data_IF_399763892825
#
_entry.id   IF_399763892825
#
_cell.length_a   1.000
_cell.length_b   1.000
_cell.length_c   1.000
_cell.angle_alpha   90.00
_cell.angle_beta   90.00
_cell.angle_gamma   90.00
#
_symmetry.space_group_name_H-M   'P 1'
#
loop_
_entity.id
_entity.type
_entity.pdbx_description
1 polymer ?
#
# COMPACT_ATOMS: atom_id res chain seq x y z
N UNK A 1 72.50 -19.55 -19.84
CA UNK A 1 72.65 -18.51 -20.72
C UNK A 1 71.40 -18.11 -19.82
N UNK A 2 71.62 -16.62 -19.21
CA UNK A 2 70.67 -15.64 -18.42
C UNK A 2 69.19 -15.19 -19.24
N UNK A 3 68.17 -15.15 -18.54
CA UNK A 3 67.90 -13.65 -18.37
C UNK A 3 66.47 -13.95 -17.33
N UNK A 4 66.99 -13.21 -15.88
CA UNK A 4 66.10 -12.36 -14.87
C UNK A 4 65.07 -11.21 -15.64
N UNK A 5 64.22 -11.55 -14.91
CA UNK A 5 62.95 -11.29 -15.29
C UNK A 5 62.23 -10.25 -13.62
N UNK A 6 62.42 -9.16 -13.22
CA UNK A 6 62.45 -8.30 -12.14
C UNK A 6 60.91 -8.20 -11.21
N UNK A 7 60.73 -8.29 -10.30
CA UNK A 7 59.46 -8.21 -9.57
C UNK A 7 59.39 -6.84 -8.89
N UNK A 8 58.10 -5.83 -9.31
CA UNK A 8 57.66 -4.82 -8.83
C UNK A 8 56.44 -5.20 -8.32
N UNK A 9 57.24 -4.72 -6.82
CA UNK A 9 56.42 -4.39 -6.01
C UNK A 9 54.79 -3.27 -6.05
N UNK A 10 53.68 -3.52 -5.88
CA UNK A 10 53.23 -2.73 -5.93
C UNK A 10 52.40 -2.47 -4.91
N UNK A 11 52.69 -1.34 -3.65
CA UNK A 11 52.42 -1.58 -2.20
C UNK A 11 50.65 -0.77 -2.60
N UNK A 12 49.67 -1.35 -2.11
CA UNK A 12 47.98 -0.58 -2.29
C UNK A 12 47.70 0.00 -0.65
N UNK A 13 47.95 1.15 -0.76
CA UNK A 13 47.90 1.90 0.52
C UNK A 13 46.22 2.41 0.42
N UNK A 14 45.46 1.30 1.60
CA UNK A 14 44.07 1.36 2.09
C UNK A 14 44.00 2.71 2.84
N UNK A 15 43.13 4.01 2.29
CA UNK A 15 42.71 5.02 3.21
C UNK A 15 41.51 4.30 3.28
N UNK A 16 41.30 4.57 4.80
CA UNK A 16 39.74 4.14 5.43
C UNK A 16 39.05 5.32 5.03
N UNK A 17 37.98 4.96 4.12
CA UNK A 17 36.48 5.64 4.55
C UNK A 17 35.73 5.94 5.48
N UNK A 18 35.62 6.88 6.38
CA UNK A 18 34.74 7.44 6.97
C UNK A 18 33.41 7.35 6.75
N UNK A 19 32.65 6.53 7.46
CA UNK A 19 30.85 5.87 7.72
C UNK A 19 30.39 7.14 7.03
N UNK A 20 29.96 8.04 7.12
CA UNK A 20 28.79 9.26 6.89
C UNK A 20 27.49 8.83 7.31
N UNK A 21 27.10 8.73 8.79
CA UNK A 21 26.03 8.67 9.34
C UNK A 21 24.86 9.57 8.41
N UNK A 22 23.99 9.12 7.76
CA UNK A 22 23.18 9.71 6.41
C UNK A 22 21.28 9.02 6.48
N UNK A 23 21.20 8.43 7.99
CA UNK A 23 19.86 8.09 8.13
C UNK A 23 19.29 8.92 9.15
N UNK A 24 18.19 10.00 8.46
CA UNK A 24 17.83 10.93 9.33
C UNK A 24 16.99 12.16 8.66
N UNK A 25 16.94 11.93 7.22
CA UNK A 25 16.23 13.16 6.40
C UNK A 25 15.09 12.62 5.48
N UNK A 26 15.26 11.68 5.50
CA UNK A 26 13.92 11.13 4.23
C UNK A 26 12.52 11.25 4.74
N UNK A 27 12.17 11.14 6.42
CA UNK A 27 11.19 11.16 6.72
C UNK A 27 10.13 12.12 6.99
N UNK A 28 10.93 13.35 7.32
CA UNK A 28 10.41 14.55 7.45
C UNK A 28 10.19 15.23 6.29
N UNK A 29 10.78 14.99 4.65
CA UNK A 29 9.54 15.42 3.89
C UNK A 29 8.48 15.02 3.17
N UNK A 30 8.27 13.95 4.10
CA UNK A 30 6.87 13.56 4.28
C UNK A 30 5.62 13.62 4.85
N UNK A 31 5.82 14.40 5.57
CA UNK A 31 4.55 15.04 6.52
C UNK A 31 4.31 16.79 6.16
N UNK A 32 5.44 17.36 6.07
CA UNK A 32 5.13 18.52 5.39
C UNK A 32 4.12 18.52 4.37
N UNK A 33 4.35 17.32 2.98
CA UNK A 33 3.49 17.07 1.93
C UNK A 33 1.73 16.78 2.34
N UNK A 34 1.46 16.36 3.34
CA UNK A 34 0.26 16.35 3.64
C UNK A 34 -0.44 17.35 4.22
N UNK A 35 0.10 18.27 4.99
CA UNK A 35 -0.86 19.80 5.51
C UNK A 35 -0.56 20.42 4.32
N UNK A 36 0.17 20.90 3.84
CA UNK A 36 0.25 21.78 2.38
C UNK A 36 -0.04 21.23 1.09
N UNK A 37 -0.90 20.15 1.45
CA UNK A 37 -1.65 19.70 -0.48
C UNK A 37 -2.12 21.54 -1.03
N UNK A 38 -1.36 21.96 -1.39
CA UNK A 38 -1.59 22.63 -1.91
C UNK A 38 -2.51 23.07 -3.50
N UNK A 39 -3.49 23.34 -3.73
CA UNK A 39 -3.97 23.12 -5.02
C UNK A 39 -3.21 23.64 -6.21
N UNK A 40 -1.96 23.10 -6.77
CA UNK A 40 -1.20 23.31 -7.88
C UNK A 40 -2.17 23.33 -9.02
N UNK A 41 -2.90 23.78 -9.36
CA UNK A 41 -3.99 24.27 -10.87
C UNK A 41 -2.98 24.01 -12.19
N UNK A 42 -2.58 22.77 -12.45
CA UNK A 42 -1.58 22.77 -13.74
C UNK A 42 -2.45 23.05 -14.83
N UNK A 43 -2.40 24.28 -15.23
CA UNK A 43 -2.69 24.47 -16.33
C UNK A 43 -1.58 24.44 -17.02
N UNK A 44 -0.93 23.24 -17.11
CA UNK A 44 0.03 22.79 -18.75
C UNK A 44 -1.02 21.78 -19.53
N UNK A 45 -1.11 21.82 -20.85
CA UNK A 45 -1.21 21.65 -22.00
C UNK A 45 -0.09 20.55 -22.05
N UNK A 46 0.09 19.08 -21.42
CA UNK A 46 0.58 18.29 -22.03
C UNK A 46 0.14 17.41 -22.76
N UNK A 47 0.95 17.70 -24.20
CA UNK A 47 0.49 16.61 -25.41
C UNK A 47 0.69 15.24 -25.03
N UNK A 48 0.08 14.19 -24.81
CA UNK A 48 0.06 13.22 -24.26
C UNK A 48 0.25 12.41 -25.74
N UNK A 49 1.47 11.75 -26.25
CA UNK A 49 1.48 10.80 -27.14
C UNK A 49 0.79 9.70 -27.31
N UNK A 50 -0.59 9.25 -28.43
CA UNK A 50 -1.19 8.82 -29.02
C UNK A 50 -1.10 7.21 -28.68
N UNK A 51 -1.44 6.79 -27.80
CA UNK A 51 -1.46 5.25 -28.02
C UNK A 51 -2.74 4.67 -27.48
N UNK A 52 -3.23 4.75 -28.97
CA UNK A 52 -4.99 4.28 -28.70
C UNK A 52 -5.03 2.94 -28.16
N UNK A 53 -5.18 2.24 -27.15
CA UNK A 53 -6.27 0.89 -27.07
C UNK A 53 -7.23 1.53 -27.23
N UNK A 54 -8.00 1.06 -28.16
CA UNK A 54 -9.75 1.09 -28.40
C UNK A 54 -10.87 -0.06 -27.10
N UNK A 55 -10.58 0.81 -26.09
CA UNK A 55 -11.27 0.70 -25.46
C UNK A 55 -11.99 1.99 -24.75
N UNK A 56 -13.41 2.28 -24.97
CA UNK A 56 -14.26 3.91 -24.22
C UNK A 56 -14.02 3.59 -22.62
N UNK A 57 -13.40 4.32 -22.08
CA UNK A 57 -13.15 4.17 -20.75
C UNK A 57 -14.35 4.35 -20.16
N UNK A 58 -15.72 3.56 -19.85
CA UNK A 58 -17.09 3.84 -19.18
C UNK A 58 -16.46 5.20 -18.13
N UNK A 59 -16.95 6.25 -18.70
CA UNK A 59 -16.75 7.55 -17.99
C UNK A 59 -17.89 7.22 -16.44
N UNK A 60 -17.07 7.27 -15.63
CA UNK A 60 -17.89 7.00 -14.26
C UNK A 60 -18.78 8.16 -14.13
N UNK A 61 -20.59 7.08 -14.54
CA UNK A 61 -21.58 8.68 -14.61
C UNK A 61 -21.65 8.82 -13.40
N UNK A 62 -21.65 10.17 -12.58
CA UNK A 62 -21.01 10.88 -11.83
C UNK A 62 -21.17 11.52 -10.66
N UNK A 63 -19.59 12.37 -11.08
CA UNK A 63 -18.74 13.05 -10.39
C UNK A 63 -19.33 14.17 -10.08
N UNK A 64 -19.32 14.88 -8.62
CA UNK A 64 -19.48 15.86 -7.91
C UNK A 64 -18.33 16.64 -8.13
N UNK A 65 -18.64 18.03 -8.62
CA UNK A 65 -18.03 19.09 -8.55
C UNK A 65 -18.24 20.10 -7.27
N UNK A 66 -17.39 19.81 -6.09
CA UNK A 66 -17.67 21.06 -5.27
C UNK A 66 -16.84 22.14 -4.87
N UNK A 67 -17.81 23.02 -5.07
CA UNK A 67 -17.31 24.33 -5.38
C UNK A 67 -16.98 24.93 -4.13
N UNK A 68 -16.04 25.32 -3.60
CA UNK A 68 -15.95 25.94 -1.98
C UNK A 68 -15.65 27.07 -1.74
N UNK A 69 -16.73 27.94 -1.52
CA UNK A 69 -17.26 29.55 -1.00
C UNK A 69 -16.61 29.88 0.09
N UNK A 70 -15.99 29.30 1.27
CA UNK A 70 -15.87 29.64 2.70
C UNK A 70 -16.69 30.00 3.46
N UNK A 71 -17.76 29.12 3.69
CA UNK A 71 -19.00 28.44 4.14
C UNK A 71 -18.18 27.67 5.54
N UNK A 72 -18.71 28.34 6.83
CA UNK A 72 -18.62 27.24 7.69
C UNK A 72 -19.34 26.23 7.65
N UNK A 73 -18.17 25.00 8.49
CA UNK A 73 -19.26 23.89 8.11
C UNK A 73 -19.10 23.01 9.67
N UNK A 74 -18.21 23.27 10.36
CA UNK A 74 -17.75 23.48 11.74
C UNK A 74 -17.41 24.44 12.69
N UNK A 75 -17.15 23.99 13.82
CA UNK A 75 -17.02 25.10 15.07
C UNK A 75 -16.01 23.93 15.78
N UNK A 76 -15.04 24.55 16.32
CA UNK A 76 -14.47 23.52 16.97
C UNK A 76 -14.07 24.38 18.67
N UNK A 77 -13.87 24.17 19.39
CA UNK A 77 -14.10 25.33 20.48
C UNK A 77 -13.96 26.70 20.02
N UNK A 78 -15.14 27.54 18.97
CA UNK A 78 -14.95 28.39 18.33
C UNK A 78 -14.05 28.45 17.31
N UNK A 79 -13.32 28.05 17.25
CA UNK A 79 -12.33 28.02 15.80
C UNK A 79 -13.21 28.33 14.68
N UNK A 80 -13.35 28.60 14.03
CA UNK A 80 -14.37 28.22 12.35
C UNK A 80 -13.36 27.47 11.36
N UNK A 81 -14.19 26.27 11.01
CA UNK A 81 -13.35 25.21 9.50
C UNK A 81 -14.41 25.89 8.65
N UNK A 82 -14.07 25.48 7.35
CA UNK A 82 -14.83 26.01 6.30
C UNK A 82 -14.32 25.06 5.28
N UNK A 83 -15.98 24.65 4.05
CA UNK A 83 -15.73 24.40 3.25
C UNK A 83 -14.72 24.25 2.22
N UNK A 84 -13.71 25.48 2.16
CA UNK A 84 -12.35 25.14 1.60
C UNK A 84 -11.13 24.20 1.87
N UNK A 85 -11.48 24.32 3.62
CA UNK A 85 -10.39 23.61 4.87
C UNK A 85 -11.09 22.03 4.39
N UNK A 86 -12.16 21.55 4.45
CA UNK A 86 -13.00 20.28 3.99
C UNK A 86 -12.82 19.93 2.46
N UNK A 87 -12.92 20.63 1.84
CA UNK A 87 -12.43 20.09 0.48
C UNK A 87 -10.97 19.85 0.37
N UNK A 88 -9.89 20.65 0.81
CA UNK A 88 -8.48 20.21 1.12
C UNK A 88 -8.53 19.04 1.64
N UNK A 89 -8.86 18.47 2.90
CA UNK A 89 -9.08 17.23 3.16
C UNK A 89 -9.31 16.09 2.54
N UNK A 90 -10.55 15.96 1.98
CA UNK A 90 -11.26 15.41 1.14
C UNK A 90 -10.26 14.79 -0.33
N UNK A 91 -9.46 16.01 -0.60
CA UNK A 91 -8.66 15.96 -1.52
C UNK A 91 -7.28 15.34 -1.12
N UNK A 92 -6.92 14.95 -0.04
CA UNK A 92 -5.89 14.90 0.73
C UNK A 92 -6.28 12.83 0.89
N UNK A 93 -7.76 12.91 1.40
CA UNK A 93 -7.89 11.53 1.63
C UNK A 93 -8.22 10.80 0.25
N UNK A 94 -8.34 11.39 -1.07
CA UNK A 94 -8.90 11.09 -2.14
C UNK A 94 -8.14 11.79 -3.08
N UNK A 95 -6.59 11.71 -3.57
CA UNK A 95 -6.02 12.66 -4.79
C UNK A 95 -6.41 12.62 -5.98
N UNK A 96 -6.66 11.44 -5.94
CA UNK A 96 -7.40 10.91 -7.41
C UNK A 96 -8.52 12.28 -8.64
N UNK A 97 -9.01 12.46 -6.78
CA UNK A 97 -10.38 13.58 -7.27
C UNK A 97 -9.93 14.78 -8.40
N UNK A 98 -8.76 14.87 -7.87
CA UNK A 98 -8.07 15.89 -8.67
C UNK A 98 -7.41 16.25 -10.24
N UNK A 99 -7.73 14.33 -10.99
CA UNK A 99 -7.32 14.64 -11.82
C UNK A 99 -9.10 13.91 -12.92
N UNK A 100 -9.54 13.58 -12.03
CA UNK A 100 -10.70 12.46 -12.42
C UNK A 100 -12.26 14.00 -12.09
N UNK A 101 -12.13 14.91 -12.32
CA UNK A 101 -13.13 15.39 -11.92
C UNK A 101 -14.08 15.71 -11.02
N UNK A 102 -13.39 15.68 -9.92
CA UNK A 102 -14.31 15.23 -8.71
C UNK A 102 -14.38 13.70 -7.95
N UNK A 103 -15.24 13.34 -6.86
CA UNK A 103 -15.11 12.58 -6.14
C UNK A 103 -16.12 11.61 -6.71
N UNK A 104 -16.20 10.22 -6.55
CA UNK A 104 -17.17 9.37 -7.37
C UNK A 104 -18.53 9.00 -6.55
N UNK A 105 -19.79 9.34 -6.70
CA UNK A 105 -20.78 10.11 -5.56
C UNK A 105 -20.52 8.60 -4.74
N UNK A 106 -20.66 7.40 -4.85
CA UNK A 106 -21.01 6.33 -4.08
C UNK A 106 -19.90 6.12 -2.86
N UNK A 107 -19.03 7.42 -3.17
CA UNK A 107 -17.73 7.32 -2.04
C UNK A 107 -17.50 8.43 -1.26
N UNK A 108 -18.16 10.02 -2.57
CA UNK A 108 -18.49 10.88 -1.46
C UNK A 108 -18.44 11.44 -0.12
N UNK A 109 -19.92 10.59 0.36
CA UNK A 109 -20.28 10.90 1.83
C UNK A 109 -19.32 10.18 2.70
N UNK A 110 -18.63 9.32 2.49
CA UNK A 110 -17.50 8.52 3.11
C UNK A 110 -16.36 9.26 3.47
N UNK A 111 -15.95 9.72 2.18
CA UNK A 111 -14.64 10.60 2.30
C UNK A 111 -15.22 11.94 2.54
N UNK A 112 -16.22 12.62 2.82
CA UNK A 112 -16.80 13.89 3.60
C UNK A 112 -16.74 13.37 5.24
N UNK A 113 -17.53 12.54 5.18
CA UNK A 113 -17.00 12.06 6.94
C UNK A 113 -15.66 12.42 7.28
N UNK A 114 -14.45 11.00 6.28
CA UNK A 114 -13.37 11.36 7.05
C UNK A 114 -12.85 12.56 7.39
N UNK A 115 -12.64 12.89 6.21
CA UNK A 115 -12.14 14.33 6.22
C UNK A 115 -12.73 15.40 7.17
N UNK A 116 -13.56 15.29 7.31
CA UNK A 116 -14.57 15.96 8.89
C UNK A 116 -13.67 15.84 9.96
N UNK A 117 -13.07 14.25 10.27
CA UNK A 117 -13.16 14.30 11.48
C UNK A 117 -11.48 14.04 11.25
N UNK A 118 -11.04 14.36 10.78
CA UNK A 118 -9.36 14.68 9.92
C UNK A 118 -8.82 16.08 10.71
N UNK A 119 -10.32 16.98 10.12
CA UNK A 119 -9.89 18.03 10.54
C UNK A 119 -10.47 18.84 11.82
N UNK A 120 -11.46 18.45 12.36
CA UNK A 120 -11.70 18.21 13.64
C UNK A 120 -10.33 17.45 14.59
N UNK A 121 -9.85 16.87 14.20
CA UNK A 121 -8.51 16.00 14.74
C UNK A 121 -7.48 17.11 15.17
N UNK A 122 -6.98 17.61 13.90
CA UNK A 122 -5.89 18.65 13.80
C UNK A 122 -6.21 19.61 14.28
N UNK A 123 -7.64 20.20 13.96
CA UNK A 123 -7.02 21.88 14.86
C UNK A 123 -7.68 21.40 16.41
N UNK A 124 -8.01 20.24 17.36
CA UNK A 124 -7.65 19.77 18.33
C UNK A 124 -6.42 19.84 18.53
N UNK A 125 -5.88 18.82 18.36
CA UNK A 125 -3.85 18.98 18.24
C UNK A 125 -3.46 20.25 18.24
N UNK A 126 -3.51 21.12 17.45
CA UNK A 126 -2.82 22.54 17.09
C UNK A 126 -3.85 23.18 18.17
N UNK A 127 -4.64 23.14 19.01
CA UNK A 127 -5.32 23.63 20.26
C UNK A 127 -4.52 23.42 21.26
N UNK A 128 -4.65 22.13 21.72
CA UNK A 128 -3.50 21.52 22.21
C UNK A 128 -2.27 21.76 22.73
N UNK A 129 -1.21 21.81 21.56
CA UNK A 129 -0.11 22.60 21.31
C UNK A 129 0.06 23.71 21.76
N UNK A 130 -0.98 24.30 21.35
CA UNK A 130 -0.73 25.66 22.20
C UNK A 130 -1.20 25.96 23.26
N UNK A 131 -2.00 25.35 24.07
CA UNK A 131 -2.24 25.07 25.70
C UNK A 131 -1.21 24.87 26.00
N UNK A 132 -0.28 23.84 25.59
CA UNK A 132 1.19 23.44 26.20
C UNK A 132 2.45 24.47 25.89
N UNK A 133 2.35 25.32 25.53
CA UNK A 133 2.47 26.71 24.94
C UNK A 133 4.09 26.14 24.01
N UNK A 134 3.90 25.07 23.23
CA UNK A 134 4.58 24.90 21.99
C UNK A 134 5.18 26.08 21.41
N UNK A 135 6.10 25.95 20.72
CA UNK A 135 6.74 27.21 19.92
C UNK A 135 7.30 26.24 18.92
N UNK A 136 8.08 27.04 18.08
CA UNK A 136 8.57 26.48 16.59
C UNK A 136 9.78 27.38 16.60
N UNK A 137 11.09 26.93 16.41
CA UNK A 137 11.88 27.79 16.68
C UNK A 137 12.23 29.01 15.00
N UNK A 138 12.26 30.08 15.05
CA UNK A 138 12.41 30.89 14.11
C UNK A 138 13.39 30.34 12.89
N UNK A 139 14.53 29.78 13.14
CA UNK A 139 15.36 29.30 11.78
C UNK A 139 14.81 27.84 11.11
N UNK A 140 13.85 26.78 11.99
CA UNK A 140 12.73 26.22 11.78
C UNK A 140 11.54 26.58 10.90
N UNK A 141 11.10 27.32 11.41
CA UNK A 141 9.81 27.90 10.27
C UNK A 141 10.24 28.89 9.19
N UNK A 142 11.73 29.35 9.32
CA UNK A 142 12.30 30.14 8.00
C UNK A 142 12.29 29.06 7.17
N UNK A 143 12.84 28.22 7.48
CA UNK A 143 14.00 26.62 6.84
C UNK A 143 12.52 26.06 6.25
N UNK A 144 11.71 25.83 6.50
CA UNK A 144 10.63 25.40 6.32
C UNK A 144 9.46 25.81 4.71
N UNK A 145 9.46 27.29 5.33
CA UNK A 145 8.88 28.28 4.42
C UNK A 145 9.60 28.26 3.39
N UNK A 146 11.20 27.71 2.91
CA UNK A 146 11.64 28.45 1.98
C UNK A 146 11.82 26.62 1.28
N UNK A 147 11.75 26.00 2.22
CA UNK A 147 11.70 24.41 1.58
C UNK A 147 10.59 24.08 0.78
N UNK A 148 9.12 24.84 1.16
CA UNK A 148 7.85 24.91 0.40
C UNK A 148 8.10 26.17 -0.62
N UNK A 149 8.44 27.22 -0.53
CA UNK A 149 8.52 27.45 -2.14
C UNK A 149 9.65 27.18 -3.17
N UNK A 150 10.37 26.24 -3.12
CA UNK A 150 11.22 25.43 -3.79
C UNK A 150 10.22 24.16 -4.10
N UNK A 151 9.30 23.68 -4.06
CA UNK A 151 8.39 22.53 -4.39
C UNK A 151 8.15 23.29 -5.48
N UNK A 152 7.77 24.40 -6.10
CA UNK A 152 7.25 25.19 -7.17
C UNK A 152 7.89 25.30 -8.09
N UNK A 153 7.26 24.97 -9.28
CA UNK A 153 8.53 25.05 -10.40
C UNK A 153 9.13 26.36 -11.58
N UNK A 154 8.37 26.90 -10.87
CA UNK A 154 8.79 29.02 -11.05
C UNK A 154 8.11 29.56 -9.53
N UNK A 155 8.82 30.99 -9.62
CA UNK A 155 8.44 31.78 -9.25
C UNK A 155 7.01 32.35 -9.53
N UNK A 156 6.99 32.27 -10.90
CA UNK A 156 5.40 32.58 -10.88
C UNK A 156 4.43 31.62 -10.38
N UNK A 157 4.09 30.77 -10.69
CA UNK A 157 3.58 29.43 -9.69
C UNK A 157 3.43 29.82 -8.09
N UNK A 158 4.87 30.32 -7.94
CA UNK A 158 4.75 30.55 -6.50
C UNK A 158 3.88 31.54 -5.65
N UNK A 159 4.10 32.42 -6.77
CA UNK A 159 3.29 33.84 -6.69
C UNK A 159 1.87 33.58 -6.95
N UNK A 160 1.28 33.10 -7.81
CA UNK A 160 -0.24 32.98 -7.95
C UNK A 160 -0.97 31.88 -7.04
N UNK A 161 -0.08 31.08 -6.38
CA UNK A 161 -0.61 30.19 -5.04
C UNK A 161 -0.71 31.51 -4.10
N UNK A 162 0.65 32.40 -4.00
CA UNK A 162 0.63 33.04 -2.84
C UNK A 162 -0.95 34.39 -2.53
N UNK A 163 -1.36 34.50 -3.73
CA UNK A 163 -2.04 35.66 -4.33
C UNK A 163 -3.54 34.18 -4.09
N UNK A 164 -3.97 33.47 -4.64
CA UNK A 164 -5.04 32.83 -4.62
C UNK A 164 -5.18 32.24 -2.91
N UNK A 165 -4.33 31.60 -2.56
CA UNK A 165 -4.81 31.00 -0.85
C UNK A 165 -4.31 32.24 0.40
N UNK A 166 -2.97 32.70 -0.04
CA UNK A 166 -2.73 33.39 1.27
C UNK A 166 -2.87 34.90 1.04
N UNK A 167 -3.95 35.66 -0.06
CA UNK A 167 -4.33 37.35 -0.44
C UNK A 167 -2.43 37.86 -0.67
N UNK A 168 -2.08 37.23 -1.46
CA UNK A 168 -0.17 38.19 -1.66
C UNK A 168 0.86 37.36 -0.16
N UNK A 169 -0.08 37.33 1.12
CA UNK A 169 0.79 37.55 2.42
C UNK A 169 1.52 36.34 2.85
N UNK A 170 3.15 36.54 2.58
CA UNK A 170 3.77 35.74 3.26
C UNK A 170 3.87 35.46 4.56
N UNK A 171 3.34 36.26 5.41
CA UNK A 171 3.29 36.43 6.80
C UNK A 171 1.45 35.24 6.44
N UNK A 172 0.88 35.31 6.77
CA UNK A 172 -0.13 34.44 5.91
C UNK A 172 0.31 32.92 6.17
N UNK A 173 1.33 32.92 5.31
CA UNK A 173 1.99 31.32 5.05
C UNK A 173 2.53 30.61 6.13
N UNK A 174 3.40 31.69 6.31
CA UNK A 174 3.59 31.55 7.34
C UNK A 174 3.35 31.07 8.87
N UNK A 175 2.24 31.67 8.93
CA UNK A 175 1.20 31.43 10.20
C UNK A 175 0.77 29.95 9.99
N UNK A 176 0.26 30.01 8.39
CA UNK A 176 0.08 28.28 8.25
C UNK A 176 0.78 27.20 8.45
N UNK A 177 2.16 27.60 8.00
CA UNK A 177 3.27 26.30 7.91
C UNK A 177 3.77 26.47 9.25
N UNK A 178 3.67 27.37 10.54
CA UNK A 178 3.89 27.73 11.65
C UNK A 178 2.91 26.34 12.25
N UNK A 179 2.06 26.40 12.14
CA UNK A 179 0.62 25.48 12.57
C UNK A 179 0.83 24.19 11.86
N UNK A 180 1.15 23.60 11.14
CA UNK A 180 1.51 22.66 10.17
C UNK A 180 2.64 22.07 11.34
N UNK A 181 3.26 22.66 11.75
CA UNK A 181 4.99 22.29 12.48
C UNK A 181 4.50 22.05 13.57
N UNK A 182 3.61 22.64 14.63
CA UNK A 182 3.06 22.36 15.76
C UNK A 182 2.12 21.54 15.87
N UNK A 183 1.67 21.29 14.85
CA UNK A 183 0.68 19.40 14.90
C UNK A 183 1.94 18.49 14.45
N UNK A 184 2.90 18.59 13.84
CA UNK A 184 4.06 17.74 13.22
C UNK A 184 4.52 17.00 14.94
N UNK A 185 5.26 18.55 15.37
CA UNK A 185 5.51 18.73 16.74
C UNK A 185 4.99 17.51 17.74
N UNK A 186 3.93 17.69 17.93
CA UNK A 186 2.91 17.54 18.90
C UNK A 186 2.80 16.00 18.80
N UNK A 187 2.34 15.42 17.19
CA UNK A 187 1.87 14.60 16.72
C UNK A 187 3.26 13.37 17.23
N UNK A 188 4.32 13.82 16.71
CA UNK A 188 5.52 13.55 17.01
C UNK A 188 5.60 12.76 18.43
N UNK A 189 5.78 13.98 19.01
CA UNK A 189 5.65 13.80 20.77
C UNK A 189 5.11 12.76 21.46
N UNK A 190 3.39 12.89 20.97
CA UNK A 190 2.18 12.03 21.44
C UNK A 190 2.05 10.81 21.01
N UNK A 191 3.12 10.57 19.62
CA UNK A 191 1.84 9.36 18.83
C UNK A 191 3.30 8.67 18.37
N UNK A 192 4.39 9.31 18.05
CA UNK A 192 5.51 8.73 16.57
C UNK A 192 6.34 8.63 17.85
N UNK A 193 7.36 9.19 18.75
CA UNK A 193 7.91 8.64 19.70
C UNK A 193 7.83 7.23 20.84
N UNK A 194 6.08 7.54 20.87
CA UNK A 194 5.66 6.18 21.47
C UNK A 194 4.98 5.40 20.90
N UNK A 195 5.00 5.57 19.91
CA UNK A 195 4.65 4.24 18.86
C UNK A 195 5.90 3.24 18.73
N UNK A 196 7.36 3.98 18.98
CA UNK A 196 8.61 2.91 18.26
C UNK A 196 8.48 2.01 18.73
N UNK A 197 9.16 0.43 18.35
CA UNK A 197 8.79 -0.81 19.01
C UNK A 197 10.27 -1.03 18.80
N UNK A 198 10.87 -1.61 19.72
CA UNK A 198 12.25 -2.29 19.80
C UNK A 198 12.47 -3.40 19.43
N UNK A 199 13.22 -4.09 18.91
CA UNK A 199 13.74 -5.56 18.59
C UNK A 199 13.40 -6.18 20.12
N UNK A 200 13.32 -5.73 21.15
CA UNK A 200 13.15 -6.52 22.62
C UNK A 200 11.74 -6.98 22.50
N UNK A 201 10.59 -5.72 22.57
CA UNK A 201 9.33 -5.85 22.35
C UNK A 201 8.93 -6.97 21.41
N UNK A 202 9.27 -6.51 19.76
CA UNK A 202 8.65 -7.04 18.82
C UNK A 202 9.32 -9.04 19.12
N UNK A 203 10.23 -9.27 20.04
CA UNK A 203 10.82 -10.34 20.01
C UNK A 203 9.69 -10.82 21.35
N UNK A 204 9.48 -10.43 21.86
CA UNK A 204 8.59 -10.41 23.17
C UNK A 204 6.92 -10.83 22.70
N UNK A 205 6.87 -9.98 21.78
CA UNK A 205 5.66 -10.48 20.69
C UNK A 205 5.37 -11.58 20.61
N UNK A 206 6.66 -12.07 19.45
CA UNK A 206 7.02 -13.22 18.82
C UNK A 206 6.94 -14.29 19.55
N UNK A 207 7.74 -14.04 21.04
CA UNK A 207 7.88 -15.66 21.86
C UNK A 207 6.27 -15.83 22.72
N UNK A 208 5.43 -14.93 22.79
CA UNK A 208 3.90 -14.85 23.44
C UNK A 208 2.83 -15.02 22.00
N UNK A 209 3.19 -15.07 20.82
CA UNK A 209 2.11 -15.57 19.74
C UNK A 209 2.63 -16.42 18.78
N UNK A 210 2.85 -17.79 19.59
CA UNK A 210 3.62 -18.38 18.28
C UNK A 210 2.95 -18.86 17.45
N UNK A 211 1.47 -18.80 17.68
CA UNK A 211 0.73 -19.25 16.98
C UNK A 211 0.10 -18.50 15.18
N UNK A 212 0.47 -17.22 15.86
CA UNK A 212 0.55 -15.90 14.46
C UNK A 212 1.76 -16.43 13.92
N UNK A 213 3.05 -17.19 13.71
CA UNK A 213 4.17 -17.38 13.18
C UNK A 213 3.72 -18.78 12.27
N UNK A 214 2.69 -19.64 12.57
CA UNK A 214 2.70 -20.75 11.64
C UNK A 214 2.69 -20.55 11.12
N UNK A 215 3.37 -21.68 9.97
CA UNK A 215 3.32 -21.68 8.00
C UNK A 215 2.46 -22.92 8.18
N UNK A 216 1.41 -22.84 7.63
CA UNK A 216 0.63 -24.36 7.54
C UNK A 216 1.11 -24.90 6.10
N UNK A 217 1.09 -26.16 6.69
CA UNK A 217 1.67 -27.36 5.37
C UNK A 217 0.80 -26.92 4.11
N UNK A 218 1.67 -26.40 2.83
CA UNK A 218 0.94 -26.19 1.74
C UNK A 218 1.73 -26.62 0.35
N UNK A 219 1.13 -26.47 -0.67
CA UNK A 219 1.22 -27.43 -1.66
C UNK A 219 1.60 -26.10 -2.80
N UNK A 220 2.63 -25.52 -3.36
CA UNK A 220 2.44 -24.90 -4.94
C UNK A 220 2.43 -25.58 -5.56
N UNK A 221 1.33 -25.82 -6.64
CA UNK A 221 1.10 -26.28 -7.98
C UNK A 221 0.55 -25.69 -9.33
N UNK A 222 0.21 -25.94 -10.19
CA UNK A 222 -0.64 -25.79 -11.36
C UNK A 222 -1.34 -26.77 -11.57
N UNK A 223 -2.77 -26.50 -12.25
CA UNK A 223 -4.20 -27.17 -12.84
C UNK A 223 -4.22 -27.21 -13.83
N UNK A 224 -4.81 -28.12 -14.60
CA UNK A 224 -5.23 -27.82 -15.97
C UNK A 224 -7.11 -28.72 -15.72
N UNK A 225 -8.04 -28.06 -15.64
CA UNK A 225 -8.89 -28.55 -15.21
C UNK A 225 -10.51 -28.85 -16.17
N UNK A 226 -11.27 -29.45 -16.04
CA UNK A 226 -12.56 -29.32 -17.20
C UNK A 226 -13.35 -29.98 -16.42
N UNK A 227 -14.80 -28.62 -16.13
CA UNK A 227 -15.42 -28.45 -15.55
C UNK A 227 -17.06 -28.47 -16.20
N UNK A 228 -17.44 -29.85 -16.59
CA UNK A 228 -18.58 -29.25 -17.19
C UNK A 228 -20.05 -28.59 -16.52
N UNK A 229 -20.93 -28.28 -16.75
CA UNK A 229 -21.91 -27.70 -15.69
C UNK A 229 -22.46 -28.95 -14.91
N UNK A 230 -22.50 -28.26 -13.97
CA UNK A 230 -23.53 -29.26 -12.33
C UNK A 230 -24.17 -30.02 -12.94
N UNK A 231 -24.95 -29.67 -14.00
CA UNK A 231 -26.65 -30.81 -14.39
C UNK A 231 -25.93 -31.83 -15.78
N UNK A 232 -24.32 -31.58 -16.30
CA UNK A 232 -24.12 -32.39 -17.37
C UNK A 232 -25.01 -33.58 -17.96
N UNK A 233 -24.88 -34.04 -18.79
CA UNK A 233 -25.82 -35.27 -18.96
C UNK A 233 -24.64 -36.20 -18.95
N UNK A 234 -24.73 -37.90 -19.45
CA UNK A 234 -24.18 -38.51 -19.03
C UNK A 234 -22.86 -38.79 -20.34
N UNK A 235 -23.30 -38.21 -21.21
CA UNK A 235 -22.46 -38.40 -22.62
C UNK A 235 -21.70 -36.96 -22.76
N UNK A 236 -22.03 -35.54 -21.74
CA UNK A 236 -21.17 -34.67 -21.35
C UNK A 236 -20.19 -35.18 -20.55
N UNK A 237 -20.35 -35.45 -19.26
CA UNK A 237 -19.25 -36.17 -18.74
C UNK A 237 -18.14 -36.73 -19.42
N UNK A 238 -18.73 -37.79 -19.86
CA UNK A 238 -17.90 -38.62 -20.47
C UNK A 238 -16.93 -37.95 -21.91
N UNK A 239 -17.53 -36.99 -22.62
CA UNK A 239 -16.84 -36.12 -23.36
C UNK A 239 -15.76 -34.89 -22.25
N UNK A 240 -15.96 -34.79 -21.53
CA UNK A 240 -15.54 -34.18 -20.46
C UNK A 240 -14.11 -35.00 -20.27
N UNK A 241 -14.45 -36.15 -19.66
CA UNK A 241 -13.45 -37.24 -19.32
C UNK A 241 -12.48 -37.46 -20.87
N UNK A 242 -12.65 -37.55 -21.62
CA UNK A 242 -12.07 -37.94 -23.28
C UNK A 242 -11.36 -36.75 -23.06
N UNK A 243 -11.83 -35.48 -22.94
CA UNK A 243 -10.93 -34.21 -23.19
C UNK A 243 -9.88 -34.20 -22.05
N UNK A 244 -9.96 -34.61 -20.92
CA UNK A 244 -9.35 -34.40 -19.88
C UNK A 244 -7.67 -35.60 -19.89
N UNK A 245 -8.82 -36.56 -20.33
CA UNK A 245 -7.53 -38.04 -20.88
C UNK A 245 -6.60 -37.84 -22.24
N UNK A 246 -6.96 -37.18 -22.72
CA UNK A 246 -6.07 -35.82 -24.09
C UNK A 246 -5.40 -34.97 -23.54
N UNK A 247 -5.83 -34.12 -22.84
CA UNK A 247 -4.89 -33.40 -22.10
C UNK A 247 -3.73 -34.08 -20.88
N UNK A 248 -4.16 -34.93 -20.48
CA UNK A 248 -3.11 -35.69 -19.83
C UNK A 248 -1.96 -36.00 -20.31
N UNK A 249 -2.19 -36.80 -21.30
CA UNK A 249 -0.79 -36.79 -22.35
C UNK A 249 -0.23 -35.86 -23.11
N UNK A 250 -0.64 -34.72 -22.92
CA UNK A 250 0.11 -33.36 -23.29
C UNK A 250 0.98 -33.29 -22.17
N UNK A 251 -0.04 -33.14 -20.78
CA UNK A 251 0.30 -32.49 -19.66
C UNK A 251 2.07 -32.87 -19.21
N UNK A 252 1.82 -35.18 -19.25
CA UNK A 252 2.76 -35.54 -19.25
C UNK A 252 3.89 -35.44 -19.44
N UNK A 253 4.02 -34.81 -20.96
CA UNK A 253 5.03 -34.60 -21.82
C UNK A 253 5.69 -33.32 -21.79
N UNK A 254 4.46 -32.53 -20.80
CA UNK A 254 5.70 -30.98 -20.47
C UNK A 254 6.75 -31.35 -19.35
N UNK A 255 7.86 -30.63 -19.87
CA UNK A 255 8.92 -30.72 -18.80
C UNK A 255 9.67 -29.76 -17.79
N UNK A 256 8.53 -28.67 -18.15
CA UNK A 256 8.76 -27.49 -17.42
C UNK A 256 7.87 -26.81 -16.42
N UNK A 257 7.31 -26.02 -15.45
CA UNK A 257 6.22 -24.90 -15.27
C UNK A 257 6.00 -24.10 -16.54
N UNK A 258 6.62 -23.43 -17.15
CA UNK A 258 6.36 -23.33 -18.53
C UNK A 258 5.63 -23.68 -19.05
N UNK A 259 6.20 -24.99 -19.74
CA UNK A 259 5.28 -25.55 -20.69
C UNK A 259 3.64 -26.03 -20.07
N UNK A 260 3.81 -26.62 -19.08
CA UNK A 260 2.73 -26.60 -18.55
C UNK A 260 1.72 -26.14 -18.43
N UNK A 261 2.28 -24.75 -17.62
CA UNK A 261 1.00 -23.65 -17.71
C UNK A 261 0.60 -23.14 -18.82
N UNK A 262 1.30 -22.88 -19.91
CA UNK A 262 1.52 -22.44 -21.41
C UNK A 262 -0.15 -23.29 -22.37
N UNK A 263 0.41 -24.72 -21.43
CA UNK A 263 -0.92 -25.51 -22.05
C UNK A 263 -2.32 -25.74 -21.25
N UNK A 264 -2.07 -25.24 -19.72
CA UNK A 264 -2.74 -24.48 -19.01
C UNK A 264 -3.99 -23.66 -19.81
N UNK A 265 -3.11 -22.49 -19.72
CA UNK A 265 -3.29 -21.21 -20.57
C UNK A 265 -4.26 -21.71 -21.57
N UNK A 266 -3.73 -22.84 -22.50
CA UNK A 266 -4.64 -23.42 -23.70
C UNK A 266 -6.06 -23.83 -23.14
N UNK A 267 -5.84 -24.34 -22.69
CA UNK A 267 -6.90 -25.93 -22.43
C UNK A 267 -7.83 -25.91 -21.17
N UNK A 268 -7.52 -25.15 -19.90
CA UNK A 268 -7.99 -25.72 -18.80
C UNK A 268 -9.51 -24.89 -18.79
N UNK A 269 -10.27 -24.97 -18.26
CA UNK A 269 -11.92 -24.38 -17.87
C UNK A 269 -12.01 -23.61 -16.62
N UNK A 270 -10.92 -24.20 -15.85
CA UNK A 270 -10.92 -23.51 -14.60
C UNK A 270 -10.45 -21.39 -14.44
N UNK A 271 -10.91 -20.98 -13.39
CA UNK A 271 -10.15 -19.20 -13.55
C UNK A 271 -8.76 -19.70 -13.49
N UNK A 272 -7.93 -20.51 -13.27
CA UNK A 272 -6.70 -20.45 -13.01
C UNK A 272 -6.04 -20.36 -14.26
N UNK A 273 -6.69 -20.28 -15.10
CA UNK A 273 -6.12 -20.71 -17.03
C UNK A 273 -5.23 -19.30 -17.19
N UNK A 274 -5.85 -17.96 -16.80
CA UNK A 274 -5.27 -17.02 -16.95
C UNK A 274 -3.84 -16.33 -15.88
N UNK A 275 -3.89 -17.66 -15.32
CA UNK A 275 -2.72 -17.70 -14.43
C UNK A 275 -1.54 -18.53 -14.81
N UNK A 276 -1.99 -19.18 -15.96
CA UNK A 276 -0.90 -20.67 -15.91
C UNK A 276 -1.37 -21.92 -15.32
N UNK A 277 -3.14 -21.84 -14.72
CA UNK A 277 -2.88 -22.91 -13.96
C UNK A 277 -2.61 -22.49 -12.43
N UNK A 278 -1.45 -21.46 -11.96
CA UNK A 278 -0.68 -21.74 -10.93
C UNK A 278 -1.30 -21.12 -9.67
N UNK A 279 -1.57 -22.29 -8.67
CA UNK A 279 -2.36 -22.05 -7.56
C UNK A 279 -1.40 -21.45 -6.49
N UNK A 280 -0.28 -20.96 -6.49
CA UNK A 280 1.00 -20.72 -5.88
C UNK A 280 0.84 -21.60 -4.57
N UNK A 281 1.25 -20.96 -3.34
CA UNK A 281 1.10 -21.70 -2.18
C UNK A 281 -0.08 -21.99 -1.26
N UNK A 282 -1.00 -23.07 -2.01
CA UNK A 282 -2.24 -23.02 -1.20
C UNK A 282 -1.67 -23.87 0.07
N UNK A 283 -2.97 -23.36 0.85
CA UNK A 283 -2.74 -24.17 2.39
C UNK A 283 -3.71 -25.50 2.27
N UNK A 284 -2.64 -26.31 2.82
CA UNK A 284 -3.58 -27.58 2.96
C UNK A 284 -4.75 -27.84 3.31
N UNK A 285 -4.99 -27.25 4.30
CA UNK A 285 -7.03 -26.85 5.03
C UNK A 285 -7.86 -26.41 3.98
N UNK A 286 -7.26 -26.10 3.08
CA UNK A 286 -8.15 -25.50 2.14
C UNK A 286 -8.32 -25.93 0.58
N UNK A 287 -7.95 -27.10 0.55
CA UNK A 287 -7.53 -27.92 -0.58
C UNK A 287 -8.68 -29.27 -0.29
N UNK A 288 -9.47 -29.65 -1.21
CA UNK A 288 -10.34 -31.02 -1.36
C UNK A 288 -8.94 -32.39 -0.77
N UNK A 289 -10.05 -33.52 0.16
CA UNK A 289 -9.14 -34.05 0.39
C UNK A 289 -8.32 -35.30 -0.88
N UNK A 290 -9.00 -35.09 -2.09
CA UNK A 290 -8.37 -35.88 -3.03
C UNK A 290 -7.44 -35.35 -3.69
N UNK A 291 -7.21 -33.74 -3.65
CA UNK A 291 -5.88 -33.02 -4.08
C UNK A 291 -5.02 -33.04 -3.59
N UNK A 292 -5.44 -32.64 -1.98
CA UNK A 292 -4.37 -33.37 -1.16
C UNK A 292 -3.08 -34.52 -1.14
N UNK A 293 -4.42 -35.52 -1.12
CA UNK A 293 -3.62 -37.24 -1.39
C UNK A 293 -2.86 -37.22 -2.66
N UNK A 294 -3.57 -36.59 -3.36
CA UNK A 294 -2.31 -36.45 -4.97
C UNK A 294 -1.37 -36.00 -4.74
N UNK A 295 -1.02 -34.60 -4.64
CA UNK A 295 -0.18 -33.96 -4.01
C UNK A 295 0.83 -34.52 -2.73
N UNK A 296 0.53 -35.03 -2.09
CA UNK A 296 1.33 -35.69 -0.96
C UNK A 296 2.03 -36.91 -1.66
N UNK A 297 1.78 -37.25 -2.78
CA UNK A 297 2.09 -38.75 -3.48
C UNK A 297 3.26 -38.41 -4.83
N UNK A 298 3.11 -36.73 -4.73
CA UNK A 298 3.94 -36.36 -5.96
C UNK A 298 5.36 -35.70 -5.32
N UNK A 299 6.43 -35.44 -6.63
CA UNK A 299 7.74 -34.93 -5.85
C UNK A 299 7.72 -33.98 -6.65
N UNK A 300 8.29 -32.56 -6.82
CA UNK A 300 7.98 -31.18 -7.38
C UNK A 300 8.68 -31.59 -8.65
N UNK A 301 7.98 -31.28 -9.35
CA UNK A 301 8.34 -31.07 -11.29
C UNK A 301 7.31 -32.31 -11.83
N UNK A 302 6.76 -33.30 -10.54
CA UNK A 302 6.03 -34.25 -11.24
C UNK A 302 4.45 -34.15 -11.80
N UNK A 303 4.05 -34.42 -12.68
CA UNK A 303 2.76 -34.47 -13.15
C UNK A 303 1.79 -35.45 -13.14
N UNK A 304 0.81 -35.23 -12.02
CA UNK A 304 -0.34 -36.18 -11.40
C UNK A 304 -0.77 -37.49 -12.89
N UNK A 305 -1.64 -38.20 -12.48
CA UNK A 305 -3.07 -38.71 -12.92
C UNK A 305 -3.85 -37.82 -13.19
N UNK A 306 -5.33 -38.22 -13.81
CA UNK A 306 -6.14 -37.95 -13.59
C UNK A 306 -6.88 -38.04 -12.91
N UNK A 307 -7.26 -36.94 -12.19
CA UNK A 307 -7.63 -36.66 -11.10
C UNK A 307 -9.47 -36.47 -10.89
N UNK A 308 -10.35 -37.15 -10.47
CA UNK A 308 -11.64 -36.76 -10.66
C UNK A 308 -12.24 -36.14 -8.76
N UNK A 309 -12.28 -35.31 -8.99
CA UNK A 309 -12.52 -34.34 -7.27
C UNK A 309 -13.94 -33.72 -7.07
N UNK A 310 -14.79 -33.97 -8.12
CA UNK A 310 -16.56 -34.32 -7.81
C UNK A 310 -16.97 -34.71 -9.59
N UNK A 311 -18.28 -35.20 -9.49
CA UNK A 311 -18.62 -35.96 -10.05
C UNK A 311 -18.74 -35.27 -11.38
N UNK A 312 -17.72 -35.44 -12.42
CA UNK A 312 -17.56 -35.34 -13.92
C UNK A 312 -16.47 -33.86 -13.91
N UNK A 313 -16.22 -34.10 -13.13
CA UNK A 313 -15.32 -32.65 -12.76
C UNK A 313 -13.94 -33.48 -12.40
N UNK A 314 -12.94 -32.87 -13.94
CA UNK A 314 -11.90 -33.72 -14.03
C UNK A 314 -10.14 -32.84 -13.83
N UNK A 315 -9.07 -32.95 -12.84
CA UNK A 315 -8.25 -31.79 -13.03
C UNK A 315 -6.80 -33.00 -13.50
N UNK A 316 -5.84 -32.22 -13.46
CA UNK A 316 -4.83 -32.74 -13.71
C UNK A 316 -3.82 -31.62 -12.76
N UNK A 317 -2.65 -32.27 -12.29
CA UNK A 317 -2.02 -31.69 -11.14
C UNK A 317 -0.28 -31.41 -11.70
N UNK A 318 0.60 -30.16 -11.55
CA UNK A 318 1.68 -30.12 -11.46
C UNK A 318 2.06 -29.67 -10.18
N UNK A 319 3.26 -30.74 -9.47
CA UNK A 319 3.42 -30.13 -8.35
C UNK A 319 4.54 -28.76 -8.36
N UNK A 320 5.10 -28.04 -8.45
CA UNK A 320 5.67 -27.33 -7.86
C UNK A 320 6.72 -26.96 -6.80
N UNK A 321 5.89 -27.08 -5.48
CA UNK A 321 6.95 -27.27 -4.69
C UNK A 321 5.82 -28.18 -3.33
N UNK A 322 6.28 -28.38 -2.42
CA UNK A 322 5.78 -28.94 -1.07
C UNK A 322 6.66 -28.34 0.50
N UNK A 323 5.80 -27.67 0.38
CA UNK A 323 5.87 -26.57 1.88
C UNK A 323 5.60 -27.18 2.89
N UNK A 324 6.63 -28.33 3.88
CA UNK A 324 5.97 -28.41 4.97
C UNK A 324 5.63 -27.53 6.12
N UNK A 325 5.24 -27.88 7.20
CA UNK A 325 4.01 -27.31 8.13
C UNK A 325 5.51 -26.57 8.80
N UNK A 326 5.60 -25.14 9.30
CA UNK A 326 6.79 -24.74 10.17
C UNK A 326 6.72 -23.43 10.72
N UNK A 327 7.44 -22.66 11.80
CA UNK A 327 7.30 -21.26 11.97
C UNK A 327 8.41 -20.37 11.09
N UNK A 328 7.75 -19.67 10.86
CA UNK A 328 8.57 -18.42 10.76
C UNK A 328 9.31 -17.96 11.89
N UNK A 329 10.91 -18.28 11.40
CA UNK A 329 12.04 -17.90 12.44
C UNK A 329 12.19 -15.93 12.67
N UNK A 330 12.09 -15.52 14.14
CA UNK A 330 11.86 -14.13 14.32
C UNK A 330 12.73 -13.32 13.55
N UNK A 331 14.23 -14.25 13.34
CA UNK A 331 15.57 -13.67 12.51
C UNK A 331 14.48 -13.07 11.32
N UNK A 332 13.56 -13.74 10.51
CA UNK A 332 13.14 -13.93 8.86
C UNK A 332 12.27 -12.48 8.66
N UNK A 333 11.59 -12.58 10.18
CA UNK A 333 10.30 -11.47 10.13
C UNK A 333 10.55 -10.26 11.09
N UNK A 334 11.87 -10.27 11.53
CA UNK A 334 12.12 -9.61 12.88
C UNK A 334 11.73 -7.08 12.35
N UNK A 335 12.05 -7.04 11.05
CA UNK A 335 12.20 -5.61 10.57
C UNK A 335 10.78 -5.63 10.44
N UNK A 336 10.39 -6.65 9.32
CA UNK A 336 8.49 -6.66 9.46
C UNK A 336 7.66 -6.70 9.94
N UNK A 337 8.12 -7.56 11.53
CA UNK A 337 6.86 -7.53 12.11
C UNK A 337 7.23 -6.22 13.00
N UNK A 338 8.63 -5.61 13.29
CA UNK A 338 8.77 -4.32 14.18
C UNK A 338 7.72 -3.20 13.27
N UNK A 339 7.93 -3.19 12.22
CA UNK A 339 6.95 -2.29 11.67
C UNK A 339 5.47 -2.18 11.32
N UNK A 340 5.39 -3.57 11.38
CA UNK A 340 4.12 -3.55 11.83
C UNK A 340 3.51 -3.73 13.27
N UNK A 341 4.16 -4.08 14.18
CA UNK A 341 3.82 -3.42 15.08
C UNK A 341 3.78 -1.50 16.04
N UNK A 342 5.05 -1.00 14.93
CA UNK A 342 4.40 0.14 15.42
C UNK A 342 3.66 0.71 14.93
N UNK A 343 3.21 0.30 13.40
CA UNK A 343 1.63 0.75 12.98
C UNK A 343 0.93 0.69 14.01
N UNK A 344 0.56 -0.48 14.10
CA UNK A 344 -0.72 -0.49 14.87
C UNK A 344 -0.60 0.23 16.15
N UNK A 345 0.71 0.01 16.81
CA UNK A 345 0.69 1.02 18.07
C UNK A 345 0.65 2.09 18.15
N UNK A 346 0.99 3.30 16.81
CA UNK A 346 0.51 4.22 16.16
C UNK A 346 -0.49 4.56 16.08
N UNK A 347 -1.55 3.81 15.63
CA UNK A 347 -2.74 3.90 15.27
C UNK A 347 -3.78 3.76 16.62
N UNK A 348 -3.45 2.96 17.79
CA UNK A 348 -3.79 2.91 18.92
C UNK A 348 -3.42 4.30 19.38
N UNK A 349 -2.39 4.81 19.92
CA UNK A 349 -2.09 6.06 20.14
C UNK A 349 -2.63 7.17 19.64
N UNK A 350 -3.31 7.08 17.66
CA UNK A 350 -3.67 8.38 17.63
C UNK A 350 -5.27 8.26 17.54
N UNK A 351 -5.75 7.27 17.93
CA UNK A 351 -7.36 7.05 18.22
C UNK A 351 -7.46 7.48 19.87
N UNK A 352 -6.82 6.85 20.53
CA UNK A 352 -6.37 7.51 22.09
C UNK A 352 -6.04 8.57 22.28
N UNK A 353 -5.49 9.35 21.83
CA UNK A 353 -5.22 10.44 21.57
C UNK A 353 -6.69 11.39 21.05
N UNK A 354 -7.44 11.14 20.13
CA UNK A 354 -8.29 11.62 19.47
C UNK A 354 -9.62 11.80 20.21
N UNK A 355 -9.61 10.28 20.68
CA UNK A 355 -10.83 10.49 22.00
C UNK A 355 -10.48 11.22 23.26
N UNK A 356 -9.57 11.37 23.55
CA UNK A 356 -8.95 12.17 24.90
C UNK A 356 -9.41 13.66 24.46
N UNK A 357 -8.88 14.46 23.18
CA UNK A 357 -8.69 15.40 22.99
C UNK A 357 -10.52 15.90 22.22
N UNK A 358 -10.95 14.88 22.24
CA UNK A 358 -12.85 15.38 21.39
C UNK A 358 -13.37 15.31 23.00
N UNK A 359 -13.07 14.38 24.39
CA UNK A 359 -13.90 14.27 25.24
C UNK A 359 -14.61 15.69 26.28
N UNK A 360 -13.51 17.04 25.74
CA UNK A 360 -14.06 17.87 26.37
C UNK A 360 -13.93 19.34 25.54
N UNK A 361 -14.09 18.92 24.01
CA UNK A 361 -13.73 19.58 23.22
C UNK A 361 -15.19 20.60 23.03
N UNK A 362 -15.55 21.47 22.36
CA UNK A 362 -17.44 21.64 22.11
C UNK A 362 -17.22 22.00 20.55
N UNK A 363 -17.77 20.67 19.85
CA UNK A 363 -18.06 20.91 18.34
C UNK A 363 -19.61 21.12 18.14
N UNK A 364 -19.39 21.62 17.07
CA UNK A 364 -20.42 22.78 16.55
C UNK A 364 -20.83 22.15 15.15
N UNK A 365 -21.82 21.58 14.36
CA UNK A 365 -21.90 21.78 13.16
C UNK A 365 -22.55 23.21 12.82
N UNK A 366 -21.96 23.38 11.99
CA UNK A 366 -22.36 25.13 11.80
C UNK A 366 -23.61 24.81 10.07
#
# INVERSE_FOLDING_TARGET
>A
MNHQGTKTNHQDTKTPRKAGSGTGFALQAFYLSLCLSVLVVNSARAQVPSHTPSSTPQAFSGTTTFQPVGRPVVRVNGAVLTDRDLLREMLTIFPYARLHNGFPKAMEADIRAGAMKMMIFEELVYQEAKHRNMTIPPAQLARATAEFRRQFPSPQVYQQLLQEEFQGSQKLLQVKVERSLLIDKFMKQEVTDKAAVTESEAKAFYDRHPERFRVPESFAFQSISFLPPANATPEQGQEARRRAEKALRQAQATKSYQEFGLLAEKISEDDFRVMMGDHKAADRTKLPPVIVNALLAMQPGQVSNLIEFEANNFTILRLNAHIPPGTQTFDSIKEALREQLTKDKTEQLRAALATRLSKNAKIEKA
#
